data_IF_334368458283
#
_entry.id   IF_334368458283
#
_cell.length_a   1.000
_cell.length_b   1.000
_cell.length_c   1.000
_cell.angle_alpha   90.00
_cell.angle_beta   90.00
_cell.angle_gamma   90.00
#
_symmetry.space_group_name_H-M   'P 1'
#
loop_
_entity.id
_entity.type
_entity.pdbx_description
1 polymer ?
#
# COMPACT_ATOMS: atom_id res chain seq x y z
N UNK A 1 0.65 -12.20 -61.40
CA UNK A 1 -0.61 -13.22 -60.56
C UNK A 1 -0.35 -12.72 -59.21
N UNK A 2 -1.55 -12.19 -58.11
CA UNK A 2 -0.90 -11.56 -57.06
C UNK A 2 -0.70 -12.52 -56.18
N UNK A 3 0.41 -12.50 -55.47
CA UNK A 3 0.65 -13.70 -54.16
C UNK A 3 -0.30 -13.63 -52.97
N UNK A 4 -1.03 -14.70 -52.72
CA UNK A 4 -1.89 -14.79 -51.68
C UNK A 4 -0.78 -14.97 -50.60
N UNK A 5 -0.82 -13.98 -49.44
CA UNK A 5 -0.62 -14.15 -48.19
C UNK A 5 -1.12 -15.20 -47.62
N UNK A 6 0.20 -16.33 -46.84
CA UNK A 6 -0.69 -16.93 -45.88
C UNK A 6 -1.42 -16.44 -44.61
N UNK A 7 -2.66 -17.24 -44.73
CA UNK A 7 -3.96 -16.70 -43.76
C UNK A 7 -3.11 -16.64 -42.40
N UNK A 8 -2.03 -17.80 -42.12
CA UNK A 8 -1.09 -18.14 -40.89
C UNK A 8 0.01 -16.73 -40.87
N UNK A 9 0.83 -16.13 -41.58
CA UNK A 9 1.48 -14.86 -41.44
C UNK A 9 0.48 -13.87 -41.25
N UNK A 10 -0.71 -13.45 -41.60
CA UNK A 10 -1.50 -12.64 -41.14
C UNK A 10 -2.30 -12.76 -40.12
N UNK A 11 -2.22 -13.77 -39.51
CA UNK A 11 -2.58 -14.04 -37.46
C UNK A 11 -1.32 -13.87 -36.94
N UNK A 12 -0.41 -14.08 -37.29
CA UNK A 12 1.29 -13.44 -36.77
C UNK A 12 1.30 -12.02 -36.89
N UNK A 13 0.80 -11.32 -37.72
CA UNK A 13 0.88 -9.68 -37.56
C UNK A 13 0.01 -9.36 -37.06
N UNK A 14 -1.37 -9.79 -36.24
CA UNK A 14 -2.19 -9.60 -35.40
C UNK A 14 -1.69 -9.72 -33.88
N UNK A 15 -0.73 -10.35 -33.42
CA UNK A 15 -0.57 -9.93 -32.19
C UNK A 15 -0.12 -8.87 -31.60
N UNK A 16 -0.77 -7.62 -31.37
CA UNK A 16 0.10 -6.14 -30.87
C UNK A 16 -0.09 -6.67 -29.56
N UNK A 17 1.45 -6.37 -29.02
CA UNK A 17 1.48 -6.35 -27.52
C UNK A 17 1.07 -5.91 -26.46
N UNK A 18 0.00 -6.78 -25.95
CA UNK A 18 -0.74 -6.16 -24.66
C UNK A 18 0.02 -6.24 -23.95
N UNK A 19 0.98 -5.34 -23.74
CA UNK A 19 2.03 -5.12 -22.09
C UNK A 19 1.21 -4.35 -21.35
N UNK A 20 0.68 -5.34 -20.80
CA UNK A 20 -0.56 -4.69 -19.45
C UNK A 20 0.47 -3.65 -18.61
N UNK A 21 0.13 -2.66 -18.69
CA UNK A 21 0.70 -1.69 -17.56
C UNK A 21 -0.14 -2.00 -16.67
N UNK A 22 0.39 -2.66 -15.98
CA UNK A 22 -0.14 -2.54 -14.34
C UNK A 22 -0.09 -1.64 -13.37
N UNK A 23 -1.18 -0.75 -12.88
CA UNK A 23 -0.26 0.45 -12.26
C UNK A 23 -0.28 0.21 -10.53
N UNK A 24 1.49 0.21 -10.74
CA UNK A 24 1.87 0.23 -9.40
C UNK A 24 1.69 0.97 -8.27
N UNK A 25 0.36 0.48 -7.80
CA UNK A 25 0.05 1.33 -6.39
C UNK A 25 0.81 0.36 -5.23
N UNK A 26 1.90 0.72 -4.84
CA UNK A 26 2.04 0.86 -3.41
C UNK A 26 3.55 0.96 -3.51
N UNK A 27 4.36 1.82 -2.57
CA UNK A 27 5.27 1.63 -2.25
C UNK A 27 5.87 1.26 -1.17
N UNK A 28 5.92 -0.53 -1.25
CA UNK A 28 6.21 -1.38 -0.47
C UNK A 28 7.08 -2.21 -0.57
N UNK A 29 7.68 -2.52 -2.07
CA UNK A 29 9.07 -3.14 -1.68
C UNK A 29 10.55 -2.53 -2.57
N UNK A 30 11.55 -2.86 -1.94
CA UNK A 30 12.72 -2.26 -2.38
C UNK A 30 13.74 -3.09 -3.72
N UNK A 31 12.71 -3.88 -4.38
CA UNK A 31 13.77 -4.10 -5.18
C UNK A 31 13.11 -4.79 -6.61
N UNK A 32 12.34 -3.83 -7.09
CA UNK A 32 11.76 -3.73 -8.73
C UNK A 32 12.47 -2.46 -9.33
N UNK A 33 13.01 -2.52 -10.08
CA UNK A 33 13.30 -1.00 -11.22
C UNK A 33 11.95 -0.65 -11.68
N UNK A 34 11.74 0.33 -11.29
CA UNK A 34 10.69 0.96 -12.37
C UNK A 34 10.99 1.18 -13.96
N UNK A 35 9.67 -0.08 -14.43
CA UNK A 35 9.75 0.20 -15.73
C UNK A 35 9.08 1.01 -16.83
N UNK A 36 9.00 2.05 -15.93
CA UNK A 36 8.34 3.01 -16.41
C UNK A 36 9.24 4.39 -16.24
N UNK A 37 9.82 5.35 -16.63
CA UNK A 37 10.61 6.07 -16.82
C UNK A 37 9.38 7.65 -16.42
N UNK A 38 9.78 8.19 -15.48
CA UNK A 38 8.65 9.70 -15.27
C UNK A 38 7.67 9.88 -15.54
N UNK A 39 6.49 9.52 -14.91
CA UNK A 39 5.57 9.90 -14.67
C UNK A 39 6.20 10.90 -13.64
N UNK A 40 5.21 11.82 -13.25
CA UNK A 40 5.20 12.86 -11.73
C UNK A 40 4.92 12.09 -10.88
N UNK A 41 5.92 12.12 -10.13
CA UNK A 41 5.37 11.52 -8.28
C UNK A 41 4.17 11.97 -8.25
N UNK A 42 2.84 11.32 -8.32
CA UNK A 42 1.52 11.79 -7.45
C UNK A 42 1.54 11.96 -6.46
N UNK A 43 2.51 12.72 -5.50
CA UNK A 43 2.72 12.90 -4.52
C UNK A 43 1.21 13.57 -4.37
N UNK A 44 -0.40 13.77 -3.29
CA UNK A 44 -1.14 14.13 -2.74
C UNK A 44 -0.69 15.22 -2.56
N UNK A 45 -1.38 16.65 -3.18
CA UNK A 45 -1.48 17.93 -2.57
C UNK A 45 -1.92 17.64 -0.87
N UNK A 46 -0.74 17.71 -0.17
CA UNK A 46 -0.76 17.77 1.61
C UNK A 46 -1.19 19.19 2.10
N UNK A 47 -2.12 19.12 2.30
CA UNK A 47 -2.71 20.62 2.76
C UNK A 47 -2.84 21.07 4.27
N UNK A 48 -1.31 20.98 4.67
CA UNK A 48 -1.00 21.00 6.40
C UNK A 48 -1.54 22.21 6.63
N UNK A 49 -2.82 22.66 6.27
CA UNK A 49 -3.33 24.13 6.72
C UNK A 49 -4.68 23.88 7.30
N UNK A 50 -5.07 24.89 8.46
CA UNK A 50 -6.21 24.83 8.75
C UNK A 50 -6.50 26.23 9.57
N UNK A 51 -7.58 26.79 9.16
CA UNK A 51 -7.77 27.58 9.69
C UNK A 51 -6.63 29.53 10.39
N UNK A 52 -5.69 29.21 9.03
CA UNK A 52 -4.42 29.66 8.97
C UNK A 52 -3.62 29.35 9.95
N UNK A 53 -3.51 27.68 10.65
CA UNK A 53 -2.56 27.66 10.88
C UNK A 53 -1.92 26.35 10.44
N UNK A 54 -1.04 25.67 10.91
CA UNK A 54 -0.28 24.26 10.37
C UNK A 54 -0.96 23.18 10.80
N UNK A 55 -0.73 22.18 10.54
CA UNK A 55 -1.02 21.19 10.88
C UNK A 55 0.30 20.47 10.63
N UNK A 56 0.62 19.28 11.71
CA UNK A 56 1.97 18.67 12.35
C UNK A 56 1.40 17.47 12.96
N UNK A 57 1.75 16.78 11.73
CA UNK A 57 1.72 15.06 12.31
C UNK A 57 2.42 14.44 13.70
N UNK A 58 1.92 14.22 14.19
CA UNK A 58 2.67 13.74 15.77
C UNK A 58 2.76 12.36 16.21
N UNK A 59 2.39 11.77 14.91
CA UNK A 59 2.08 10.09 14.90
C UNK A 59 3.22 9.39 14.28
N UNK A 60 3.20 8.47 15.07
CA UNK A 60 4.37 7.35 14.50
C UNK A 60 4.04 6.31 13.60
N UNK A 61 4.94 6.18 11.98
CA UNK A 61 4.15 4.93 11.97
C UNK A 61 4.16 3.48 12.62
N UNK A 62 2.94 2.59 12.07
CA UNK A 62 3.09 1.04 12.59
C UNK A 62 4.11 0.36 11.57
N UNK A 63 4.49 0.00 12.13
CA UNK A 63 5.73 -1.10 11.97
C UNK A 63 6.08 -2.73 12.90
N UNK A 64 5.97 -3.34 11.84
CA UNK A 64 6.37 -4.83 13.21
C UNK A 64 7.87 -4.77 14.01
N UNK A 65 8.66 -3.70 13.73
CA UNK A 65 9.69 -4.12 14.56
C UNK A 65 9.95 -2.65 15.54
N UNK A 66 8.38 -1.59 15.29
CA UNK A 66 8.51 -0.61 16.67
C UNK A 66 8.65 -1.11 17.45
N UNK A 67 8.95 -0.19 18.58
CA UNK A 67 9.23 -0.55 19.89
C UNK A 67 7.88 -0.99 20.72
N UNK A 68 7.68 -1.96 21.71
CA UNK A 68 6.39 -2.42 22.21
C UNK A 68 6.31 -2.35 23.88
N UNK A 69 5.55 -2.06 24.75
CA UNK A 69 6.14 -2.02 26.24
C UNK A 69 6.27 -3.59 26.56
N UNK A 70 6.97 -3.42 27.38
CA UNK A 70 7.57 -4.82 28.30
C UNK A 70 8.48 -5.90 26.79
N UNK A 71 8.75 -5.67 25.90
CA UNK A 71 8.68 -6.39 24.86
C UNK A 71 10.39 -5.65 23.68
N UNK A 72 11.28 -6.56 24.14
CA UNK A 72 12.26 -6.47 22.95
C UNK A 72 11.76 -6.99 21.95
N UNK A 73 11.21 -7.19 21.26
CA UNK A 73 10.95 -8.35 19.89
C UNK A 73 10.20 -6.94 19.63
N UNK A 74 9.69 -6.07 19.55
CA UNK A 74 8.45 -5.21 18.74
C UNK A 74 6.85 -5.25 18.96
N UNK A 75 6.39 -4.63 17.96
CA UNK A 75 4.99 -5.18 17.77
C UNK A 75 4.86 -6.51 17.10
N UNK A 76 5.50 -7.53 16.21
CA UNK A 76 5.87 -8.29 15.44
C UNK A 76 4.82 -8.38 14.33
N UNK A 77 3.96 -9.10 13.81
CA UNK A 77 2.99 -9.34 12.82
C UNK A 77 1.65 -8.92 13.29
N UNK A 78 1.52 -7.77 12.82
CA UNK A 78 0.06 -6.99 13.13
C UNK A 78 -0.79 -6.69 12.01
N UNK A 79 -0.43 -6.63 11.23
CA UNK A 79 -1.16 -6.16 9.46
C UNK A 79 -1.15 -7.63 8.70
N UNK A 80 -2.55 -7.75 8.03
CA UNK A 80 -2.70 -9.21 7.19
C UNK A 80 -3.12 -8.33 6.05
N UNK A 81 -3.21 -9.07 4.98
CA UNK A 81 -4.21 -9.04 3.54
C UNK A 81 -4.82 -10.00 2.95
N UNK A 82 -5.91 -10.17 3.44
CA UNK A 82 -6.67 -11.38 3.30
C UNK A 82 -7.38 -11.22 1.97
N UNK A 83 -7.35 -9.82 1.48
CA UNK A 83 -7.78 -9.96 -0.03
C UNK A 83 -6.57 -9.01 -0.99
N UNK A 84 -6.27 -8.92 -1.93
CA UNK A 84 -5.71 -8.78 -2.75
C UNK A 84 -5.67 -8.29 -4.78
N UNK A 85 -5.63 -7.30 -5.02
CA UNK A 85 -6.08 -6.66 -6.19
C UNK A 85 -5.09 -7.71 -7.07
N UNK A 86 -3.64 -8.04 -6.72
CA UNK A 86 -2.79 -9.01 -7.39
C UNK A 86 -3.54 -10.42 -7.30
N UNK A 87 -4.46 -10.72 -6.73
CA UNK A 87 -5.43 -11.98 -6.38
C UNK A 87 -6.45 -11.50 -6.71
N UNK A 88 -7.21 -11.13 -7.85
CA UNK A 88 -8.26 -10.42 -8.30
C UNK A 88 -9.52 -10.00 -7.61
N UNK A 89 -8.77 -9.37 -6.39
CA UNK A 89 -9.85 -8.73 -5.75
C UNK A 89 -10.20 -7.27 -6.21
N UNK A 90 -11.10 -6.43 -5.59
CA UNK A 90 -11.39 -5.35 -5.83
C UNK A 90 -10.67 -4.28 -5.64
N UNK A 91 -10.27 -4.56 -4.40
CA UNK A 91 -9.20 -3.53 -3.67
C UNK A 91 -7.99 -4.44 -2.94
N UNK A 92 -7.22 -4.00 -2.18
CA UNK A 92 -6.47 -4.40 -0.79
C UNK A 92 -7.04 -4.36 -0.03
N UNK A 93 -7.61 -5.76 0.91
CA UNK A 93 -8.17 -5.67 2.16
C UNK A 93 -7.46 -6.05 2.84
N UNK A 94 -7.13 -5.30 4.39
CA UNK A 94 -6.40 -5.08 4.66
C UNK A 94 -7.06 -5.29 6.58
N UNK A 95 -6.45 -6.53 6.91
CA UNK A 95 -6.74 -7.15 8.76
C UNK A 95 -5.49 -6.37 9.55
N UNK A 96 -5.98 -5.93 10.58
CA UNK A 96 -4.90 -5.83 11.66
C UNK A 96 -5.25 -5.82 12.94
N UNK A 97 -4.50 -6.24 13.74
CA UNK A 97 -4.40 -6.98 15.07
C UNK A 97 -3.28 -6.48 16.02
N UNK A 98 -3.40 -5.63 16.62
CA UNK A 98 -2.37 -5.37 17.60
C UNK A 98 -2.98 -5.05 19.12
N UNK A 99 -2.50 -4.84 20.33
CA UNK A 99 -2.87 -3.85 21.72
C UNK A 99 -3.06 -2.58 21.53
N UNK A 100 -4.14 -2.00 22.26
CA UNK A 100 -4.81 -0.63 21.96
C UNK A 100 -3.45 0.44 22.39
N UNK A 101 -2.51 -0.32 23.16
CA UNK A 101 -1.45 0.40 23.57
C UNK A 101 -0.41 0.67 22.48
N UNK A 102 -0.61 0.91 21.91
CA UNK A 102 0.54 0.42 20.50
C UNK A 102 0.95 1.61 19.77
N UNK A 103 1.88 2.04 20.00
CA UNK A 103 2.79 3.29 19.03
C UNK A 103 1.91 4.71 19.70
N UNK A 104 1.44 5.95 19.17
CA UNK A 104 0.72 6.75 19.27
C UNK A 104 -0.61 6.81 19.57
N UNK A 105 -0.79 6.48 21.08
CA UNK A 105 -2.14 6.02 21.24
C UNK A 105 -2.73 6.99 22.56
N UNK A 106 -4.29 7.16 22.69
CA UNK A 106 -5.24 7.67 23.68
C UNK A 106 -5.53 6.28 25.23
N UNK A 107 -4.82 6.45 26.28
CA UNK A 107 -6.05 5.75 27.01
C UNK A 107 -7.17 6.60 27.33
N UNK A 108 -8.27 5.30 27.21
CA UNK A 108 -9.97 5.81 28.56
C UNK A 108 -9.14 5.69 29.83
N UNK A 109 -10.15 6.62 30.48
CA UNK A 109 -9.61 6.46 31.91
C UNK A 109 -9.92 5.13 32.45
N UNK A 110 -10.74 4.16 31.98
CA UNK A 110 -11.23 2.65 32.06
C UNK A 110 -9.62 1.81 31.70
N UNK A 111 -8.76 2.66 31.16
CA UNK A 111 -7.78 1.80 31.28
C UNK A 111 -6.94 1.38 32.84
N UNK A 112 -6.90 2.38 33.59
CA UNK A 112 -6.63 2.20 34.75
C UNK A 112 -7.88 2.09 36.10
N UNK A 113 -8.79 2.54 35.37
CA UNK A 113 -9.87 2.44 36.49
C UNK A 113 -11.52 1.63 36.24
N UNK A 114 -11.74 0.76 37.16
CA UNK A 114 -12.59 -0.29 37.17
C UNK A 114 -13.90 0.07 37.33
N UNK A 115 -14.17 0.85 38.32
CA UNK A 115 -15.53 0.83 38.71
C UNK A 115 -15.95 2.54 38.71
N UNK A 116 -16.55 3.11 37.83
CA UNK A 116 -16.96 4.55 37.61
C UNK A 116 -18.06 5.20 39.05
#
# INVERSE_FOLDING_TARGET
MPQMASPLLLLLLLLPLAAATAPCAHPAYPSQPASCAAEPALAPERRETHGGGRILDITHYYREDMPSWESSAGVGQFLWLPASMRNGSLANNSEMRMPTHTGTHVDAPGHVFQHY
#
